data_IF_084767843093
#
_entry.id   IF_084767843093
#
_cell.length_a   1.000
_cell.length_b   1.000
_cell.length_c   1.000
_cell.angle_alpha   90.00
_cell.angle_beta   90.00
_cell.angle_gamma   90.00
#
_symmetry.space_group_name_H-M   'P 1'
#
loop_
_entity.id
_entity.type
_entity.pdbx_description
1 polymer ?
#
# COMPACT_ATOMS: atom_id res chain seq x y z
N UNK A 1 -31.55 -30.15 13.35
CA UNK A 1 -30.61 -29.19 13.92
C UNK A 1 -28.77 -30.18 13.71
N UNK A 2 -27.94 -29.37 13.32
CA UNK A 2 -26.85 -30.09 12.95
C UNK A 2 -26.39 -30.40 13.89
N UNK A 3 -26.08 -32.10 13.32
CA UNK A 3 -25.63 -33.09 13.93
C UNK A 3 -24.33 -32.93 14.55
N UNK A 4 -24.09 -33.81 15.89
CA UNK A 4 -22.83 -33.55 16.74
C UNK A 4 -21.27 -34.00 15.62
N UNK A 5 -21.72 -35.05 15.06
CA UNK A 5 -20.56 -34.92 13.85
C UNK A 5 -20.15 -33.49 12.66
N UNK A 6 -21.42 -33.00 12.64
CA UNK A 6 -21.16 -31.71 12.03
C UNK A 6 -20.51 -30.89 12.57
N UNK A 7 -20.99 -30.30 13.91
CA UNK A 7 -20.21 -29.84 14.86
C UNK A 7 -18.92 -30.02 15.48
N UNK A 8 -18.45 -31.07 15.60
CA UNK A 8 -16.99 -31.92 15.48
C UNK A 8 -16.27 -31.30 14.60
N UNK A 9 -17.09 -31.79 13.11
CA UNK A 9 -15.90 -31.26 12.31
C UNK A 9 -15.85 -29.63 12.16
N UNK A 10 -17.38 -28.97 12.30
CA UNK A 10 -16.84 -27.52 12.29
C UNK A 10 -15.97 -26.98 13.27
N UNK A 11 -15.70 -27.64 14.09
CA UNK A 11 -14.56 -26.98 15.32
C UNK A 11 -13.29 -27.52 15.11
N UNK A 12 -13.18 -28.08 14.79
CA UNK A 12 -11.84 -28.91 13.81
C UNK A 12 -11.29 -28.35 12.57
N UNK A 13 -12.74 -27.69 11.71
CA UNK A 13 -12.07 -27.04 10.92
C UNK A 13 -11.43 -25.26 11.46
N UNK A 14 -12.12 -24.91 12.37
CA UNK A 14 -11.93 -23.22 12.74
C UNK A 14 -10.83 -23.38 13.62
N UNK A 15 -10.03 -24.96 14.04
CA UNK A 15 -8.96 -24.89 15.15
C UNK A 15 -8.23 -24.70 14.06
N UNK A 16 -8.33 -25.53 13.15
CA UNK A 16 -7.10 -25.27 11.90
C UNK A 16 -6.72 -23.88 11.31
N UNK A 17 -8.14 -23.43 10.72
CA UNK A 17 -7.96 -22.25 10.54
C UNK A 17 -7.43 -20.89 11.74
N UNK A 18 -7.76 -21.16 12.68
CA UNK A 18 -6.93 -20.26 13.76
C UNK A 18 -5.23 -20.45 14.10
N UNK A 19 -4.75 -21.60 13.66
CA UNK A 19 -3.34 -22.16 13.47
C UNK A 19 -2.89 -21.52 12.28
N UNK A 20 -3.66 -21.64 11.29
CA UNK A 20 -3.23 -20.42 9.59
C UNK A 20 -2.96 -19.08 9.94
N UNK A 21 -3.83 -18.62 10.93
CA UNK A 21 -4.04 -17.24 10.98
C UNK A 21 -3.13 -16.66 11.88
N UNK A 22 -2.41 -17.53 12.83
CA UNK A 22 -1.38 -17.44 13.61
C UNK A 22 -0.18 -17.65 12.95
N UNK A 23 0.25 -18.84 12.22
CA UNK A 23 1.41 -18.44 11.33
C UNK A 23 1.45 -17.48 10.44
N UNK A 24 0.18 -17.10 9.64
CA UNK A 24 0.45 -16.21 9.09
C UNK A 24 0.35 -14.63 9.83
N UNK A 25 -0.09 -14.52 10.87
CA UNK A 25 0.46 -13.18 11.84
C UNK A 25 2.14 -13.46 12.04
N UNK A 26 2.50 -14.28 12.39
CA UNK A 26 4.18 -14.30 12.64
C UNK A 26 5.27 -14.03 11.78
N UNK A 27 4.25 -14.77 10.20
CA UNK A 27 5.28 -14.31 8.90
C UNK A 27 4.58 -12.57 8.60
N UNK A 28 4.07 -12.75 8.70
CA UNK A 28 3.55 -10.95 9.04
C UNK A 28 4.60 -9.88 9.25
N UNK A 29 4.95 -10.60 11.16
CA UNK A 29 5.51 -9.65 11.50
C UNK A 29 7.13 -9.50 11.27
N UNK A 30 7.73 -10.93 10.81
CA UNK A 30 9.26 -10.98 10.39
C UNK A 30 8.71 -10.38 9.18
N UNK A 31 8.41 -9.98 8.06
CA UNK A 31 8.23 -9.58 6.75
C UNK A 31 8.31 -7.57 7.16
N UNK A 32 7.47 -7.22 8.26
CA UNK A 32 7.76 -6.05 8.66
C UNK A 32 8.86 -5.53 9.19
N UNK A 33 9.37 -6.39 9.67
CA UNK A 33 10.64 -5.84 10.43
C UNK A 33 11.94 -5.84 9.49
N UNK A 34 11.78 -6.58 8.26
CA UNK A 34 12.47 -6.50 7.00
C UNK A 34 12.30 -5.14 6.34
N UNK A 35 10.89 -4.52 6.21
CA UNK A 35 10.45 -3.40 5.59
C UNK A 35 10.33 -2.45 6.27
N UNK A 36 10.54 -2.19 7.63
CA UNK A 36 11.19 -1.57 8.08
C UNK A 36 12.83 -0.65 8.14
N UNK A 37 13.48 -1.89 8.16
CA UNK A 37 14.93 -2.09 8.27
C UNK A 37 15.52 -1.16 6.53
N UNK A 38 14.53 -1.79 5.95
CA UNK A 38 15.03 -1.40 4.23
C UNK A 38 14.31 0.20 4.41
N UNK A 39 12.85 0.27 4.26
CA UNK A 39 13.07 1.73 5.04
C UNK A 39 13.70 2.70 5.52
N UNK A 40 14.43 2.61 6.36
CA UNK A 40 15.17 3.33 7.22
C UNK A 40 16.51 3.28 6.62
N UNK A 41 17.02 2.46 5.98
CA UNK A 41 17.92 2.44 4.88
C UNK A 41 18.36 3.03 4.33
N UNK A 42 16.79 3.41 2.96
CA UNK A 42 16.80 4.32 1.98
C UNK A 42 16.52 5.74 2.68
N UNK A 43 16.13 6.15 4.07
CA UNK A 43 15.58 7.20 4.07
C UNK A 43 17.29 8.33 4.45
N UNK A 44 18.45 8.39 4.62
CA UNK A 44 19.88 9.04 4.56
C UNK A 44 19.84 9.87 2.96
N UNK A 45 19.60 8.73 2.05
CA UNK A 45 19.79 8.98 0.31
C UNK A 45 18.31 9.84 -0.01
N UNK A 46 17.47 9.55 0.46
CA UNK A 46 16.39 10.16 -0.29
C UNK A 46 16.23 11.78 0.71
N UNK A 47 16.58 11.95 1.77
CA UNK A 47 17.12 13.21 2.95
C UNK A 47 17.90 13.88 2.01
N UNK A 48 19.11 13.76 1.40
CA UNK A 48 20.29 13.93 1.04
C UNK A 48 19.53 14.81 -0.68
N UNK A 49 19.31 13.87 -0.86
CA UNK A 49 18.57 14.02 -2.33
C UNK A 49 17.39 15.13 -2.54
N UNK A 50 16.42 15.12 -1.44
CA UNK A 50 15.50 16.20 -1.33
C UNK A 50 16.48 17.62 -0.98
N UNK A 51 17.75 17.63 -0.43
CA UNK A 51 18.53 18.72 -0.28
C UNK A 51 19.24 19.46 -1.50
N UNK A 52 19.38 18.33 -2.28
CA UNK A 52 20.43 18.85 -3.63
C UNK A 52 19.07 19.68 -4.45
N UNK A 53 18.27 18.91 -4.49
CA UNK A 53 17.34 19.43 -5.38
C UNK A 53 16.90 20.67 -4.92
N UNK A 54 16.50 21.13 -3.73
CA UNK A 54 16.08 22.18 -3.04
C UNK A 54 17.37 23.19 -3.35
N UNK A 55 18.27 22.98 -3.17
CA UNK A 55 19.75 23.66 -3.60
C UNK A 55 19.38 24.22 -5.16
N UNK A 56 19.62 22.94 -5.86
CA UNK A 56 19.28 23.48 -7.29
C UNK A 56 18.42 24.41 -8.06
N UNK A 57 17.15 24.00 -7.00
CA UNK A 57 16.06 24.75 -7.90
C UNK A 57 15.89 25.98 -7.05
N UNK A 58 16.95 26.28 -6.08
CA UNK A 58 17.29 27.88 -5.67
C UNK A 58 18.23 28.25 -6.49
N UNK A 59 19.50 27.76 -7.33
CA UNK A 59 20.19 28.60 -8.03
C UNK A 59 19.33 29.13 -9.22
N UNK A 60 18.23 28.19 -9.44
CA UNK A 60 18.24 28.04 -10.95
C UNK A 60 16.23 29.04 -10.73
N UNK A 61 15.93 29.43 -9.51
CA UNK A 61 15.03 30.89 -9.21
C UNK A 61 15.58 32.10 -10.17
N UNK A 62 14.49 31.95 -11.10
CA UNK A 62 14.70 33.43 -12.23
C UNK A 62 15.17 32.65 -13.55
N UNK A 63 15.78 32.00 -13.66
CA UNK A 63 16.19 31.49 -15.17
C UNK A 63 15.55 31.16 -15.74
N UNK A 64 15.20 31.13 -17.16
CA UNK A 64 14.47 30.76 -18.40
C UNK A 64 14.58 29.55 -18.74
N UNK A 65 14.08 28.41 -18.76
CA UNK A 65 14.22 27.26 -19.24
C UNK A 65 14.48 25.96 -18.37
N UNK A 66 13.93 26.29 -16.98
CA UNK A 66 13.30 25.07 -15.90
C UNK A 66 12.95 23.62 -16.68
N UNK A 67 13.56 22.77 -16.00
CA UNK A 67 13.17 21.30 -16.87
C UNK A 67 11.34 21.48 -16.43
N UNK A 68 10.60 20.40 -17.33
CA UNK A 68 9.15 20.63 -17.61
C UNK A 68 8.72 19.21 -16.02
N UNK A 69 9.81 18.92 -15.90
CA UNK A 69 9.83 17.71 -14.61
C UNK A 69 9.58 18.69 -13.10
N UNK A 70 10.19 19.36 -13.55
CA UNK A 70 10.22 20.90 -11.82
C UNK A 70 8.67 22.19 -12.07
N UNK A 71 8.75 22.56 -13.28
CA UNK A 71 8.30 23.64 -13.66
C UNK A 71 6.62 23.01 -13.75
N UNK A 72 6.61 21.81 -14.81
CA UNK A 72 5.30 21.35 -15.26
C UNK A 72 5.06 21.90 -16.75
N UNK A 73 4.17 21.47 -17.25
CA UNK A 73 3.47 21.84 -18.86
C UNK A 73 3.05 23.44 -18.67
N UNK A 74 3.15 23.68 -17.77
CA UNK A 74 1.54 24.61 -17.78
C UNK A 74 0.40 24.58 -17.86
N UNK A 75 0.36 23.53 -18.40
CA UNK A 75 -1.08 22.66 -18.29
C UNK A 75 -1.91 21.95 -17.03
N UNK A 76 -2.83 21.95 -16.52
CA UNK A 76 -3.44 21.25 -15.72
C UNK A 76 -4.81 20.50 -16.15
N UNK A 77 -4.56 19.58 -16.85
CA UNK A 77 -5.77 19.45 -18.04
C UNK A 77 -6.01 17.56 -17.62
N UNK A 78 -5.02 16.80 -17.72
CA UNK A 78 -4.67 15.65 -17.38
C UNK A 78 -4.23 14.93 -16.36
N UNK A 79 -4.27 14.22 -15.26
CA UNK A 79 -3.89 13.64 -14.13
C UNK A 79 -3.62 12.29 -14.41
N UNK A 80 -2.22 12.11 -14.14
CA UNK A 80 -1.67 10.57 -13.61
C UNK A 80 -2.17 10.25 -12.34
N UNK A 81 -3.05 9.08 -11.74
CA UNK A 81 -2.94 8.71 -10.60
C UNK A 81 -2.25 7.07 -10.38
N UNK A 82 -1.12 7.20 -9.82
CA UNK A 82 -0.22 6.36 -9.63
C UNK A 82 -0.58 5.50 -8.08
N UNK A 83 -1.66 3.97 -8.42
CA UNK A 83 -2.02 3.71 -7.51
C UNK A 83 -1.38 2.65 -6.64
N UNK A 84 -0.24 2.35 -5.80
CA UNK A 84 0.16 1.24 -5.28
C UNK A 84 -0.43 0.52 -3.72
N UNK A 85 -0.23 -0.43 -4.35
CA UNK A 85 -1.17 -1.56 -3.47
C UNK A 85 -0.94 -2.81 -3.33
N UNK A 86 -1.15 -3.95 -2.77
CA UNK A 86 -0.55 -4.91 -2.73
C UNK A 86 -0.95 -6.35 -3.27
N UNK A 87 -0.04 -7.10 -3.98
CA UNK A 87 -0.74 -8.36 -4.79
C UNK A 87 -1.56 -8.96 -3.87
N UNK A 88 -1.60 -8.99 -3.00
CA UNK A 88 -2.64 -10.15 -2.06
C UNK A 88 -3.13 -9.66 -1.26
N UNK A 89 -4.33 -10.12 -0.65
CA UNK A 89 -5.65 -10.05 0.13
C UNK A 89 -4.94 -10.00 1.47
N UNK A 90 -5.78 -10.22 2.34
CA UNK A 90 -5.87 -10.53 3.59
C UNK A 90 -5.56 -9.58 4.58
N UNK A 91 -5.03 -8.33 4.25
CA UNK A 91 -4.55 -7.10 4.74
C UNK A 91 -5.59 -6.49 5.63
N UNK A 92 -6.70 -6.56 6.03
CA UNK A 92 -7.84 -5.59 6.42
C UNK A 92 -8.17 -4.59 5.16
N UNK A 93 -8.42 -3.49 5.95
CA UNK A 93 -8.25 -1.88 4.82
C UNK A 93 -7.67 -1.55 4.69
N UNK A 94 -6.49 -2.20 4.26
CA UNK A 94 -5.33 -1.83 3.79
C UNK A 94 -5.76 -0.90 1.85
N UNK A 95 -5.71 -2.40 0.98
CA UNK A 95 -6.26 -1.78 -0.11
C UNK A 95 -7.19 -1.12 -0.43
N UNK A 96 -7.84 -0.98 0.41
CA UNK A 96 -9.72 -0.07 0.58
C UNK A 96 -9.57 1.25 0.66
N UNK A 97 -7.90 0.89 1.61
CA UNK A 97 -8.34 2.72 1.96
C UNK A 97 -7.66 3.74 0.67
N UNK A 98 -6.59 3.09 0.48
CA UNK A 98 -5.75 3.66 -0.49
C UNK A 98 -6.62 3.79 -2.18
N UNK A 99 -7.18 2.53 -1.93
CA UNK A 99 -8.39 2.70 -3.53
C UNK A 99 -8.92 3.86 -3.52
N UNK A 100 -10.09 3.99 -2.06
CA UNK A 100 -10.98 4.89 -1.51
C UNK A 100 -10.29 6.51 -1.83
N UNK A 101 -9.14 7.03 -1.03
CA UNK A 101 -8.30 8.02 -1.67
C UNK A 101 -7.99 8.24 -2.98
N UNK A 102 -7.77 7.12 -3.69
CA UNK A 102 -7.49 7.55 -5.40
C UNK A 102 -8.60 7.80 -5.96
N UNK A 103 -9.87 7.07 -5.98
CA UNK A 103 -10.82 7.53 -6.11
C UNK A 103 -11.86 8.43 -5.85
N UNK A 104 -11.81 9.00 -4.66
CA UNK A 104 -12.11 10.77 -4.54
C UNK A 104 -11.48 11.21 -5.03
N UNK A 105 -10.02 11.21 -5.07
CA UNK A 105 -9.53 12.23 -6.05
C UNK A 105 -9.30 12.59 -7.24
N UNK A 106 -9.76 11.07 -7.68
CA UNK A 106 -10.04 10.66 -9.19
C UNK A 106 -11.74 11.33 -9.45
N UNK A 107 -12.68 11.32 -8.74
CA UNK A 107 -13.78 12.17 -9.28
C UNK A 107 -14.08 13.75 -8.87
N UNK A 108 -12.89 14.17 -7.62
CA UNK A 108 -12.86 15.52 -7.52
C UNK A 108 -12.32 16.11 -8.80
N UNK A 109 -11.35 15.88 -9.52
CA UNK A 109 -10.74 16.18 -10.80
C UNK A 109 -11.96 16.29 -12.07
N UNK A 110 -12.24 14.75 -11.96
CA UNK A 110 -13.57 14.49 -12.91
C UNK A 110 -14.50 15.78 -13.03
N UNK A 111 -15.02 16.12 -11.36
CA UNK A 111 -15.83 17.03 -11.61
C UNK A 111 -15.58 18.44 -11.43
N UNK A 112 -14.07 18.86 -11.57
CA UNK A 112 -13.04 19.90 -12.24
C UNK A 112 -13.54 20.36 -13.58
N UNK A 113 -13.60 18.97 -14.78
CA UNK A 113 -13.66 18.77 -15.87
C UNK A 113 -11.90 18.65 -16.24
N UNK A 114 -11.41 17.99 -15.56
CA UNK A 114 -9.92 17.16 -15.91
C UNK A 114 -10.18 15.49 -16.09
N UNK A 115 -9.18 15.79 -17.08
CA UNK A 115 -8.84 14.19 -17.70
C UNK A 115 -8.21 12.89 -16.41
N UNK A 116 -8.84 11.87 -16.30
CA UNK A 116 -7.67 11.29 -15.31
C UNK A 116 -7.45 9.82 -16.00
N UNK A 117 -5.92 9.90 -15.89
CA UNK A 117 -5.86 8.39 -16.33
C UNK A 117 -5.30 7.40 -14.80
N UNK A 118 -5.16 6.12 -15.05
CA UNK A 118 -4.67 5.59 -13.70
C UNK A 118 -3.46 4.77 -14.22
N UNK A 119 -2.47 4.83 -13.77
CA UNK A 119 -1.36 3.65 -13.37
C UNK A 119 -1.54 2.80 -12.14
N UNK A 120 -1.93 1.69 -12.36
CA UNK A 120 -2.09 0.53 -10.89
C UNK A 120 -0.54 -0.13 -10.98
N UNK A 121 -0.45 0.44 -9.66
CA UNK A 121 1.13 -1.01 -9.06
C UNK A 121 0.59 -2.06 -8.30
N UNK A 122 0.39 -3.14 -8.92
CA UNK A 122 0.01 -4.25 -7.26
C UNK A 122 -1.53 -4.25 -8.30
N UNK A 123 -1.75 -5.85 -8.20
CA UNK A 123 -2.92 -6.37 -8.73
C UNK A 123 -4.35 -5.91 -7.81
N UNK A 124 -4.10 -5.56 -6.48
CA UNK A 124 -5.32 -5.41 -5.74
C UNK A 124 -5.82 -3.82 -5.99
N UNK A 125 -5.23 -2.81 -5.95
CA UNK A 125 -5.79 -2.19 -6.77
C UNK A 125 -6.72 -2.12 -7.85
N UNK A 126 -5.91 -2.30 -8.86
CA UNK A 126 -6.60 -2.94 -10.67
C UNK A 126 -7.68 -3.65 -10.48
N UNK A 127 -7.83 -4.68 -9.37
CA UNK A 127 -9.04 -5.65 -8.97
C UNK A 127 -10.10 -4.53 -8.72
N UNK A 128 -9.88 -3.41 -7.86
CA UNK A 128 -11.12 -2.95 -7.06
C UNK A 128 -11.96 -1.27 -8.33
N UNK A 129 -10.12 -0.89 -8.99
CA UNK A 129 -10.57 0.06 -9.71
C UNK A 129 -10.81 -0.01 -11.01
N UNK A 130 -10.76 -1.24 -12.05
CA UNK A 130 -11.18 -1.73 -12.96
C UNK A 130 -12.98 -1.80 -13.05
N UNK A 131 -13.71 -1.66 -11.62
CA UNK A 131 -15.00 -1.55 -12.13
C UNK A 131 -15.68 -0.18 -12.39
N UNK A 132 -14.97 0.73 -12.05
CA UNK A 132 -15.46 2.42 -11.96
C UNK A 132 -14.90 3.12 -12.82
N UNK A 133 -13.47 2.56 -13.39
CA UNK A 133 -12.16 3.45 -14.45
C UNK A 133 -11.60 2.47 -15.50
N UNK A 134 -12.45 1.40 -15.63
CA UNK A 134 -12.05 0.29 -16.41
C UNK A 134 -11.36 1.24 -17.86
N UNK A 135 -11.59 2.65 -18.33
CA UNK A 135 -11.37 3.37 -19.62
C UNK A 135 -10.06 4.13 -19.48
N UNK A 136 -9.95 4.38 -17.72
CA UNK A 136 -8.78 5.15 -17.35
C UNK A 136 -7.76 4.71 -16.98
N UNK A 137 -7.98 3.57 -16.60
CA UNK A 137 -6.62 2.58 -16.58
C UNK A 137 -5.91 2.07 -17.69
N UNK A 138 -4.18 2.93 -17.65
CA UNK A 138 -3.42 2.60 -18.73
C UNK A 138 -2.80 1.73 -18.91
N UNK A 139 -2.55 1.08 -17.68
CA UNK A 139 -1.41 -0.47 -17.56
C UNK A 139 -1.78 -0.29 -16.15
N UNK A 140 -1.41 -1.48 -15.77
CA UNK A 140 -0.87 -2.67 -14.58
C UNK A 140 0.33 -3.29 -14.93
N UNK A 141 1.06 -2.22 -13.41
CA UNK A 141 2.18 -3.15 -13.18
C UNK A 141 2.52 -4.08 -12.16
N UNK A 142 2.55 -5.04 -12.09
CA UNK A 142 2.41 -6.15 -11.34
C UNK A 142 3.69 -6.54 -10.34
N UNK A 143 4.06 -6.36 -9.26
CA UNK A 143 5.30 -6.54 -8.82
C UNK A 143 5.37 -7.77 -7.88
N UNK A 144 4.42 -8.98 -9.03
CA UNK A 144 4.16 -10.58 -8.28
C UNK A 144 5.72 -11.11 -8.42
N UNK A 145 5.81 -11.77 -7.39
CA UNK A 145 7.73 -12.57 -8.00
C UNK A 145 8.58 -11.65 -7.29
N UNK A 146 8.29 -10.26 -7.11
CA UNK A 146 9.48 -9.56 -5.80
C UNK A 146 9.62 -10.02 -4.84
N UNK A 147 10.75 -10.55 -4.22
CA UNK A 147 10.86 -11.01 -2.94
C UNK A 147 11.55 -10.30 -2.16
N UNK A 148 12.30 -8.95 -2.70
CA UNK A 148 12.52 -7.92 -1.68
C UNK A 148 12.31 -6.51 -2.84
N UNK A 149 12.00 -5.41 -2.09
CA UNK A 149 11.80 -4.57 -2.97
C UNK A 149 13.29 -3.85 -3.30
N UNK A 150 13.37 -3.20 -4.68
CA UNK A 150 14.84 -2.58 -4.48
C UNK A 150 14.42 -1.51 -5.51
N UNK A 151 15.61 -0.90 -5.84
CA UNK A 151 15.87 0.70 -6.71
C UNK A 151 15.31 0.12 -8.05
N UNK A 152 15.91 -1.03 -8.31
CA UNK A 152 15.21 -1.64 -10.20
C UNK A 152 14.01 -1.66 -10.63
N UNK A 153 13.17 -1.82 -9.22
CA UNK A 153 11.75 -1.85 -9.39
C UNK A 153 10.95 -0.66 -9.07
N UNK A 154 11.50 0.57 -8.10
CA UNK A 154 11.04 1.66 -8.48
C UNK A 154 11.15 2.72 -9.82
N UNK A 155 12.40 2.24 -10.38
CA UNK A 155 13.33 3.08 -11.42
C UNK A 155 12.18 2.57 -12.55
N UNK A 156 11.77 1.14 -12.75
CA UNK A 156 10.87 0.73 -13.78
C UNK A 156 9.65 1.34 -13.70
N UNK A 157 9.07 1.71 -12.67
CA UNK A 157 7.74 2.28 -12.61
C UNK A 157 7.85 4.21 -12.96
N UNK A 158 9.58 4.43 -12.46
CA UNK A 158 9.82 5.85 -12.86
C UNK A 158 9.52 6.00 -14.26
N UNK A 159 10.48 5.12 -15.16
CA UNK A 159 10.61 4.80 -16.52
C UNK A 159 9.47 4.99 -17.14
N UNK A 160 8.25 4.13 -16.72
CA UNK A 160 6.93 4.27 -17.22
C UNK A 160 6.22 5.69 -17.17
N UNK A 161 6.74 5.93 -16.33
CA UNK A 161 5.90 7.14 -15.66
C UNK A 161 6.65 8.45 -16.46
N UNK A 162 7.62 8.31 -16.59
CA UNK A 162 8.62 9.44 -17.74
C UNK A 162 8.36 9.21 -19.27
N UNK A 163 8.21 8.07 -19.71
CA UNK A 163 7.89 8.09 -20.87
C UNK A 163 6.31 8.31 -21.35
N UNK A 164 5.23 8.15 -20.51
CA UNK A 164 4.32 8.73 -20.69
C UNK A 164 4.04 10.25 -20.42
N UNK A 165 4.53 11.03 -19.62
CA UNK A 165 5.20 12.06 -19.87
C UNK A 165 5.63 12.77 -21.21
N UNK A 166 6.60 12.53 -21.54
CA UNK A 166 7.45 12.87 -22.60
C UNK A 166 6.32 12.78 -23.78
N UNK A 167 5.59 11.90 -23.42
CA UNK A 167 4.62 11.17 -24.92
C UNK A 167 3.35 12.69 -24.57
N UNK A 168 3.57 13.28 -23.76
CA UNK A 168 2.42 14.60 -23.57
C UNK A 168 1.27 13.89 -22.90
N UNK A 169 1.30 12.70 -22.30
CA UNK A 169 0.21 12.45 -21.91
C UNK A 169 -0.55 12.54 -21.03
N UNK A 170 0.12 13.05 -19.91
CA UNK A 170 -0.43 13.87 -18.85
C UNK A 170 0.17 15.19 -18.50
N UNK A 171 -0.26 16.08 -17.31
CA UNK A 171 0.32 17.45 -16.96
C UNK A 171 0.79 16.98 -15.60
N UNK A 172 0.06 16.31 -14.84
CA UNK A 172 0.52 16.27 -13.19
C UNK A 172 0.45 14.38 -12.66
N UNK A 173 1.02 14.21 -12.25
CA UNK A 173 1.50 12.40 -11.60
C UNK A 173 1.04 12.78 -9.89
N UNK A 174 -0.08 12.12 -9.60
CA UNK A 174 0.33 11.71 -8.12
C UNK A 174 0.01 10.54 -7.72
N UNK A 175 1.06 10.00 -6.54
CA UNK A 175 1.29 8.67 -6.08
C UNK A 175 0.32 8.26 -4.81
N UNK A 176 -0.76 7.67 -4.89
CA UNK A 176 -1.18 7.16 -3.92
C UNK A 176 -0.71 5.89 -3.11
N UNK A 177 -0.09 5.77 -2.00
CA UNK A 177 0.19 4.48 -1.13
C UNK A 177 -0.38 5.01 0.24
N UNK A 178 0.32 4.00 1.03
CA UNK A 178 -0.05 4.08 2.98
C UNK A 178 1.49 4.51 3.15
N UNK A 179 1.37 4.99 3.82
CA UNK A 179 2.88 5.72 4.79
C UNK A 179 2.26 5.26 6.24
N UNK A 180 3.79 4.42 6.54
CA UNK A 180 3.33 3.33 7.80
C UNK A 180 4.03 4.54 8.91
N UNK A 181 2.71 4.39 9.87
CA UNK A 181 2.95 5.38 11.20
C UNK A 181 3.31 4.00 12.61
N UNK A 182 2.60 3.03 12.50
CA UNK A 182 2.99 2.05 13.45
C UNK A 182 1.72 0.84 12.62
N UNK A 183 2.05 -0.66 13.60
CA UNK A 183 1.36 -1.95 13.50
C UNK A 183 -0.27 -1.46 13.48
N UNK A 184 -0.86 -0.71 14.12
CA UNK A 184 -2.14 -0.38 14.19
C UNK A 184 -2.85 0.76 12.93
N UNK A 185 -2.08 1.72 12.87
CA UNK A 185 -1.97 3.04 12.02
C UNK A 185 -1.19 3.37 10.65
N UNK A 186 -2.04 2.82 9.60
CA UNK A 186 -1.55 3.06 8.34
C UNK A 186 -2.01 4.50 7.49
N UNK A 187 -1.38 5.40 7.03
CA UNK A 187 -1.97 6.66 6.59
C UNK A 187 -1.85 6.68 5.30
N UNK A 188 -3.34 6.34 4.51
CA UNK A 188 -3.45 6.34 2.78
C UNK A 188 -2.73 7.46 3.08
N UNK A 189 -1.94 8.24 1.92
CA UNK A 189 -1.14 9.33 1.50
C UNK A 189 -1.27 9.61 -0.33
N UNK A 190 -1.59 10.53 -0.49
CA UNK A 190 -1.40 11.46 -1.91
C UNK A 190 -0.08 12.02 -1.93
N UNK A 191 0.68 11.50 -3.03
CA UNK A 191 2.26 12.53 -2.76
C UNK A 191 1.69 13.09 -4.22
N UNK A 192 2.55 14.22 -4.96
CA UNK A 192 2.72 14.85 -5.86
C UNK A 192 4.21 14.10 -6.25
N UNK A 193 4.15 13.57 -7.74
CA UNK A 193 6.05 13.44 -8.01
C UNK A 193 6.16 14.35 -9.24
N UNK A 194 4.87 14.80 -10.28
CA UNK A 194 5.26 15.57 -11.31
C UNK A 194 4.26 16.59 -11.08
N UNK A 195 3.98 17.73 -11.48
CA UNK A 195 5.99 18.60 -11.43
C UNK A 195 6.37 18.18 -9.91
N UNK A 196 7.91 18.17 -9.96
CA UNK A 196 8.54 17.93 -8.89
C UNK A 196 8.10 18.22 -7.23
N UNK A 197 7.68 18.68 -6.34
CA UNK A 197 7.12 19.28 -5.20
C UNK A 197 8.72 19.21 -4.58
N UNK A 198 9.28 20.65 -4.81
CA UNK A 198 10.45 20.98 -4.43
C UNK A 198 10.01 21.82 -2.51
N UNK A 199 10.86 20.99 -1.24
CA UNK A 199 10.32 21.92 -0.47
C UNK A 199 10.98 22.84 0.08
N UNK A 200 10.30 24.12 -0.35
CA UNK A 200 10.89 25.45 0.09
C UNK A 200 11.80 25.96 1.28
N UNK A 201 11.92 24.74 2.23
CA UNK A 201 12.41 25.33 3.52
C UNK A 201 13.42 23.94 3.77
N UNK A 202 14.27 23.87 2.38
CA UNK A 202 15.25 22.92 2.97
C UNK A 202 16.21 23.57 3.58
N UNK A 203 16.60 23.72 4.61
CA UNK A 203 17.92 24.26 5.85
C UNK A 203 18.85 23.76 4.69
N UNK A 204 18.94 24.19 4.05
CA UNK A 204 20.33 24.04 2.87
C UNK A 204 21.47 24.74 2.89
N UNK A 205 21.36 26.07 3.70
CA UNK A 205 22.38 27.01 3.69
C UNK A 205 22.98 26.66 5.21
N UNK A 206 22.59 26.38 5.95
CA UNK A 206 22.94 25.97 7.79
C UNK A 206 23.62 24.87 7.88
N UNK A 207 24.24 23.92 6.73
CA UNK A 207 24.95 23.46 7.12
C UNK A 207 26.85 23.53 6.27
N UNK A 208 26.89 24.73 5.41
CA UNK A 208 27.39 25.13 4.43
C UNK A 208 28.86 26.50 5.08
N UNK A 209 28.03 27.11 6.51
CA UNK A 209 28.86 27.94 6.99
C UNK A 209 29.32 29.23 5.74
N UNK A 210 28.01 29.36 4.81
CA UNK A 210 28.25 30.37 3.99
C UNK A 210 28.98 30.07 2.76
N UNK A 211 29.33 28.93 2.63
CA UNK A 211 30.09 28.40 1.00
C UNK A 211 28.82 28.51 -0.20
N UNK A 212 28.95 28.38 -1.40
CA UNK A 212 28.42 28.44 -2.26
C UNK A 212 29.51 27.15 -3.29
N UNK A 213 27.72 26.24 -3.12
CA UNK A 213 28.24 25.31 -4.40
C UNK A 213 28.82 25.71 -5.55
N UNK A 214 29.73 25.01 -6.29
CA UNK A 214 30.15 25.27 -7.73
C UNK A 214 29.66 23.95 -8.24
N UNK A 215 29.09 24.08 -9.42
CA UNK A 215 28.50 23.00 -10.28
C UNK A 215 29.42 22.82 -11.22
N UNK A 216 29.74 21.54 -11.80
CA UNK A 216 30.37 21.14 -13.04
C UNK A 216 29.92 19.65 -13.08
N UNK A 217 29.30 19.45 -14.11
CA UNK A 217 28.37 20.23 -15.44
C UNK A 217 27.45 21.53 -15.13
N UNK A 218 27.54 21.93 -16.11
CA UNK A 218 26.14 23.08 -15.58
C UNK A 218 25.11 22.63 -15.22
N UNK A 219 24.73 23.26 -14.25
CA UNK A 219 23.17 23.06 -12.81
C UNK A 219 21.69 22.47 -14.40
N UNK A 220 22.06 22.62 -15.44
CA UNK A 220 20.63 22.30 -16.01
C UNK A 220 20.88 21.07 -16.53
N UNK A 221 21.95 20.64 -16.64
CA UNK A 221 22.61 18.92 -17.06
C UNK A 221 22.07 18.29 -15.71
N UNK A 222 23.08 18.00 -14.70
CA UNK A 222 22.63 18.28 -13.46
C UNK A 222 21.34 17.70 -13.29
N UNK A 223 20.44 18.96 -13.42
CA UNK A 223 18.70 18.58 -12.71
C UNK A 223 17.87 17.57 -13.87
N UNK A 224 18.71 17.72 -15.17
CA UNK A 224 18.38 16.24 -16.12
C UNK A 224 18.81 15.43 -15.42
N UNK A 225 19.32 14.50 -15.22
CA UNK A 225 19.82 13.22 -14.76
C UNK A 225 19.09 13.23 -13.43
N UNK A 226 18.75 13.92 -12.72
CA UNK A 226 18.48 13.96 -10.74
C UNK A 226 17.70 13.93 -10.92
N UNK A 227 16.63 14.96 -11.57
CA UNK A 227 14.97 14.65 -11.81
C UNK A 227 14.20 13.17 -11.50
N UNK A 228 15.25 12.34 -12.74
CA UNK A 228 14.45 11.49 -12.86
C UNK A 228 14.64 10.07 -12.19
N UNK A 229 16.02 10.41 -11.48
CA UNK A 229 16.23 10.12 -10.34
C UNK A 229 15.89 9.89 -9.40
N UNK A 230 15.21 11.65 -8.65
CA UNK A 230 14.34 12.09 -7.56
C UNK A 230 12.99 11.24 -7.75
N UNK A 231 12.31 10.69 -8.57
CA UNK A 231 11.17 10.32 -8.79
C UNK A 231 11.41 8.81 -8.67
N UNK A 232 12.15 8.19 -9.10
CA UNK A 232 12.62 6.65 -8.96
C UNK A 232 12.67 6.78 -7.09
N UNK A 233 13.24 7.49 -6.44
CA UNK A 233 13.84 7.54 -4.40
C UNK A 233 12.26 7.72 -4.56
N UNK A 234 11.82 8.93 -4.54
CA UNK A 234 9.90 8.81 -4.15
C UNK A 234 9.53 7.98 -4.16
N UNK A 235 9.09 7.07 -5.59
CA UNK A 235 8.50 5.69 -5.56
C UNK A 235 9.33 4.72 -4.79
N UNK A 236 10.33 4.82 -4.87
CA UNK A 236 11.02 3.69 -4.06
C UNK A 236 10.69 3.76 -3.01
N UNK A 237 10.84 5.15 -2.09
CA UNK A 237 10.30 4.94 -0.62
C UNK A 237 8.80 5.08 -0.46
N UNK A 238 8.12 5.20 -1.54
CA UNK A 238 6.52 4.93 -1.02
C UNK A 238 6.65 3.69 -1.00
N UNK A 239 7.12 2.58 -2.20
CA UNK A 239 7.18 1.53 -1.98
C UNK A 239 7.71 0.62 -0.71
N UNK A 240 8.16 1.35 -0.53
CA UNK A 240 9.10 0.62 1.10
C UNK A 240 8.27 0.54 2.00
N UNK A 241 7.79 2.13 2.12
CA UNK A 241 6.47 2.74 3.40
C UNK A 241 5.29 1.42 3.01
N UNK A 242 4.85 1.48 1.77
CA UNK A 242 3.52 0.58 0.76
C UNK A 242 3.79 -0.67 1.77
N UNK A 243 4.77 -1.42 1.96
CA UNK A 243 5.17 -2.75 2.07
C UNK A 243 5.33 -2.98 3.49
N UNK A 244 5.69 -1.90 4.16
CA UNK A 244 6.03 -1.50 6.03
C UNK A 244 4.29 -1.70 6.43
N UNK A 245 3.29 -1.11 5.85
CA UNK A 245 2.19 -0.75 6.01
C UNK A 245 1.02 -1.78 5.69
N UNK A 246 1.79 -2.91 4.59
CA UNK A 246 0.84 -4.18 4.02
C UNK A 246 1.54 -5.32 5.12
N UNK A 247 2.06 -4.98 5.77
CA UNK A 247 2.31 -6.13 6.54
C UNK A 247 1.60 -5.59 8.38
N UNK A 248 1.85 -4.37 8.34
CA UNK A 248 1.65 -4.32 9.78
C UNK A 248 -0.24 -4.57 9.50
N UNK A 249 -0.88 -4.16 8.47
CA UNK A 249 -1.90 -4.07 8.33
C UNK A 249 -2.08 -5.48 8.38
N UNK A 250 -1.71 -6.73 8.03
CA UNK A 250 -1.39 -8.31 8.21
C UNK A 250 -1.70 -8.60 9.34
N UNK A 251 -0.31 -8.60 9.98
CA UNK A 251 0.03 -8.78 11.06
C UNK A 251 -1.59 -8.65 12.12
N UNK A 252 -2.30 -7.46 12.03
CA UNK A 252 -3.10 -6.71 12.85
C UNK A 252 -4.32 -7.43 12.44
N UNK A 253 -4.43 -7.60 11.07
CA UNK A 253 -5.97 -8.61 10.26
C UNK A 253 -5.64 -9.82 10.87
N UNK A 254 -4.70 -10.71 11.30
CA UNK A 254 -4.34 -11.93 11.26
C UNK A 254 -4.64 -12.16 12.71
N UNK A 255 -4.02 -11.43 13.58
CA UNK A 255 -4.22 -11.01 15.19
C UNK A 255 -6.24 -11.19 15.47
N UNK A 256 -6.17 -10.45 14.72
CA UNK A 256 -8.12 -10.61 14.89
C UNK A 256 -8.93 -11.66 14.50
N UNK A 257 -8.36 -12.29 13.19
CA UNK A 257 -8.82 -13.49 13.14
C UNK A 257 -8.55 -14.37 13.76
N UNK A 258 -7.68 -14.99 14.46
CA UNK A 258 -6.95 -15.61 15.51
C UNK A 258 -8.25 -15.89 16.33
N UNK A 259 -8.44 -14.73 17.31
CA UNK A 259 -9.02 -14.22 18.17
C UNK A 259 -10.57 -14.82 18.20
N UNK A 260 -11.13 -14.13 16.99
CA UNK A 260 -12.59 -14.63 16.30
C UNK A 260 -12.98 -15.74 16.13
N UNK A 261 -11.27 -16.52 15.49
CA UNK A 261 -11.38 -17.98 15.92
C UNK A 261 -11.61 -18.53 17.08
N UNK A 262 -10.90 -18.13 18.07
CA UNK A 262 -10.79 -18.92 19.58
C UNK A 262 -12.36 -18.72 19.74
N UNK A 263 -13.20 -17.50 20.20
CA UNK A 263 -14.09 -17.03 20.39
C UNK A 263 -15.40 -18.10 19.74
N UNK A 264 -14.91 -18.57 18.26
CA UNK A 264 -16.15 -19.35 17.92
C UNK A 264 -15.85 -20.58 17.87
N UNK A 265 -14.46 -21.31 18.69
CA UNK A 265 -14.21 -22.25 19.11
C UNK A 265 -15.39 -22.99 20.32
N UNK A 266 -14.82 -21.73 21.14
CA UNK A 266 -15.50 -21.58 22.26
C UNK A 266 -17.06 -21.95 22.13
N UNK A 267 -17.81 -20.60 21.63
CA UNK A 267 -19.26 -21.08 20.93
C UNK A 267 -19.84 -22.52 20.69
N UNK A 268 -18.92 -22.59 19.26
CA UNK A 268 -19.41 -23.99 19.06
C UNK A 268 -19.08 -25.39 20.08
N UNK A 269 -18.36 -25.15 21.32
CA UNK A 269 -17.60 -26.59 22.03
C UNK A 269 -18.69 -26.12 22.97
N UNK A 270 -19.53 -25.27 23.16
CA UNK A 270 -20.57 -25.20 24.38
C UNK A 270 -21.98 -25.46 23.52
N UNK A 271 -22.33 -25.40 22.42
CA UNK A 271 -23.23 -25.66 21.50
C UNK A 271 -23.24 -27.65 21.61
N UNK A 272 -21.84 -27.82 21.20
CA UNK A 272 -21.97 -29.25 20.89
C UNK A 272 -21.79 -29.97 21.88
N UNK A 273 -21.58 -29.34 23.65
CA UNK A 273 -21.71 -30.34 24.89
C UNK A 273 -23.46 -30.06 25.11
N UNK A 274 -23.64 -29.36 24.80
CA UNK A 274 -24.76 -28.92 25.21
C UNK A 274 -26.23 -29.89 24.30
N UNK A 275 -25.95 -29.97 22.48
CA UNK A 275 -26.17 -30.78 21.78
C UNK A 275 -26.47 -32.27 22.22
N UNK A 276 -25.17 -32.76 22.92
CA UNK A 276 -24.69 -34.26 23.26
C UNK A 276 -25.38 -34.51 24.59
N UNK A 277 -25.78 -33.51 25.41
CA UNK A 277 -26.41 -33.39 26.64
C UNK A 277 -27.90 -34.28 26.37
N UNK A 278 -28.29 -33.06 25.15
CA UNK A 278 -29.90 -33.21 24.87
C UNK A 278 -29.98 -34.89 24.39
N UNK A 279 -29.47 -35.10 23.63
CA UNK A 279 -29.02 -36.52 22.94
C UNK A 279 -28.94 -37.70 23.97
N UNK A 280 -28.36 -37.39 25.06
CA UNK A 280 -27.97 -38.63 26.10
C UNK A 280 -29.61 -38.35 26.53
N UNK A 281 -29.81 -37.49 27.05
CA UNK A 281 -31.38 -37.59 27.81
C UNK A 281 -31.95 -37.56 26.85
N UNK A 282 -32.71 -38.22 25.76
CA UNK A 282 -33.36 -38.34 24.45
C UNK A 282 -33.28 -39.77 24.70
N UNK A 283 -32.21 -40.17 24.53
CA UNK A 283 -31.54 -41.63 24.52
C UNK A 283 -32.27 -42.67 25.64
N UNK A 284 -31.54 -41.89 27.08
CA UNK A 284 -32.17 -42.62 28.39
C UNK A 284 -33.80 -42.59 28.74
N UNK A 285 -34.45 -41.05 27.74
CA UNK A 285 -36.00 -41.61 28.08
C UNK A 285 -36.60 -42.55 26.92
N UNK A 286 -35.98 -42.82 25.86
CA UNK A 286 -36.29 -43.91 24.52
C UNK A 286 -36.09 -45.03 25.50
N UNK A 287 -35.02 -45.41 26.12
CA UNK A 287 -34.69 -46.78 26.99
C UNK A 287 -35.82 -46.70 28.21
N UNK A 288 -35.82 -45.88 28.81
CA UNK A 288 -36.84 -46.64 30.06
C UNK A 288 -38.02 -46.33 29.61
N UNK A 289 -38.64 -45.54 28.87
CA UNK A 289 -40.07 -45.67 27.84
C UNK A 289 -40.17 -47.08 27.40
N UNK A 290 -39.23 -47.74 26.62
CA UNK A 290 -39.04 -49.00 26.38
C UNK A 290 -39.45 -50.04 27.11
N UNK A 291 -38.56 -49.64 28.07
CA UNK A 291 -38.34 -50.86 29.60
C UNK A 291 -39.70 -50.64 29.87
N UNK A 292 -40.33 -49.99 30.07
CA UNK A 292 -41.94 -50.24 30.67
C UNK A 292 -43.09 -50.12 30.04
N UNK A 293 -42.95 -50.48 29.01
CA UNK A 293 -44.02 -51.08 27.77
C UNK A 293 -43.43 -52.49 27.48
N UNK A 294 -42.65 -53.42 27.75
CA UNK A 294 -42.79 -54.48 28.16
C UNK A 294 -42.96 -55.24 29.75
#
# INVERSE_FOLDING_TARGET
MPSLKDLRNRISSVKATQKITKAMQMVAAAKLRRAQSAAEAARPYATRMEAVLANLATALQGREGGSPLMVGTGKDNVHLLVVATAERGLCGAFNSSIVRLARDHAYRLMNDGKQVKILCVGKKGFDQLKRLFASQIVEVIELRGVKQLGFKDAERIAQRILSLFADGQFDVATLFFSRFRSVISQIPTALQIVPAQIPETAPAQASLGGAVYEYEPDEADILADLLPLNIATQILRALLENAASEQGARMSAMDNATRNAGDMIDRLTMKYNRSRQAMITTELIEIISGAEAL
#
